data_IF_976175553617
#
_entry.id   IF_976175553617
#
_cell.length_a   1.000
_cell.length_b   1.000
_cell.length_c   1.000
_cell.angle_alpha   90.00
_cell.angle_beta   90.00
_cell.angle_gamma   90.00
#
_symmetry.space_group_name_H-M   'P 1'
#
loop_
_entity.id
_entity.type
_entity.pdbx_description
1 polymer ?
#
# COMPACT_ATOMS: atom_id res chain seq x y z
N UNK A 1 12.51 -16.15 -35.66
CA UNK A 1 12.20 -15.15 -34.79
C UNK A 1 11.82 -16.40 -33.52
N UNK A 2 12.73 -16.53 -32.34
CA UNK A 2 12.42 -17.62 -31.27
C UNK A 2 12.60 -17.11 -30.11
N UNK A 3 11.07 -16.68 -29.71
CA UNK A 3 10.80 -16.68 -28.35
C UNK A 3 11.08 -17.39 -26.93
N UNK A 4 12.56 -17.14 -25.70
CA UNK A 4 11.96 -18.61 -25.04
C UNK A 4 11.79 -17.73 -23.51
N UNK A 5 10.74 -18.67 -22.71
CA UNK A 5 10.57 -18.30 -21.41
C UNK A 5 10.99 -18.98 -20.51
N UNK A 6 11.76 -17.99 -19.43
CA UNK A 6 12.30 -18.55 -18.58
C UNK A 6 12.02 -17.66 -16.80
N UNK A 7 11.26 -18.27 -16.06
CA UNK A 7 10.86 -17.69 -14.63
C UNK A 7 10.40 -16.31 -15.19
N UNK A 8 9.56 -15.91 -16.17
CA UNK A 8 9.00 -14.75 -16.48
C UNK A 8 9.96 -13.55 -17.15
N UNK A 9 11.14 -14.02 -17.94
CA UNK A 9 11.72 -12.80 -17.92
C UNK A 9 11.42 -13.08 -19.76
N UNK A 10 11.41 -12.12 -20.86
CA UNK A 10 11.44 -12.36 -21.84
C UNK A 10 12.65 -11.75 -22.55
N UNK A 11 13.42 -12.96 -22.82
CA UNK A 11 14.71 -13.00 -23.59
C UNK A 11 14.67 -12.61 -24.88
N UNK A 12 14.69 -11.22 -25.32
CA UNK A 12 15.08 -10.85 -26.66
C UNK A 12 16.50 -10.28 -26.59
N UNK A 13 16.62 -11.20 -27.91
CA UNK A 13 17.93 -11.39 -28.63
C UNK A 13 17.44 -10.17 -30.08
N UNK A 14 18.71 -9.13 -29.89
CA UNK A 14 18.99 -7.95 -30.62
C UNK A 14 19.21 -8.53 -32.16
N UNK A 15 18.93 -7.68 -33.45
CA UNK A 15 19.96 -8.34 -34.40
C UNK A 15 21.17 -8.26 -34.15
N UNK A 16 21.61 -7.01 -33.37
CA UNK A 16 22.91 -6.65 -33.28
C UNK A 16 24.14 -8.02 -32.71
N UNK A 17 22.95 -9.24 -32.03
CA UNK A 17 23.73 -10.31 -30.80
C UNK A 17 23.63 -9.88 -30.02
N UNK A 18 23.01 -9.07 -29.17
CA UNK A 18 22.49 -8.56 -27.98
C UNK A 18 21.75 -8.43 -27.24
N UNK A 19 21.70 -9.35 -26.38
CA UNK A 19 20.48 -9.90 -25.57
C UNK A 19 20.11 -8.96 -24.46
N UNK A 20 18.80 -8.53 -24.34
CA UNK A 20 18.33 -7.94 -23.38
C UNK A 20 16.67 -8.50 -22.53
N UNK A 21 17.18 -8.72 -21.56
CA UNK A 21 16.22 -9.11 -20.48
C UNK A 21 14.84 -7.81 -20.37
N UNK A 22 13.95 -7.88 -21.34
CA UNK A 22 12.54 -7.35 -20.56
C UNK A 22 11.71 -7.97 -20.15
N UNK A 23 11.83 -7.73 -18.79
CA UNK A 23 10.53 -7.70 -17.86
C UNK A 23 9.10 -7.17 -18.17
N UNK A 24 8.30 -8.32 -17.97
CA UNK A 24 6.63 -7.26 -18.42
C UNK A 24 6.41 -5.65 -17.77
N UNK A 25 7.23 -5.34 -16.49
CA UNK A 25 7.14 -4.16 -16.01
C UNK A 25 8.17 -3.33 -17.12
N UNK A 26 8.39 -3.49 -18.25
CA UNK A 26 9.34 -2.63 -18.69
C UNK A 26 8.27 -1.99 -20.23
N UNK A 27 7.14 -2.65 -19.90
CA UNK A 27 6.36 -2.35 -21.42
C UNK A 27 5.30 -1.02 -20.67
N UNK A 28 5.35 -0.91 -19.15
CA UNK A 28 4.25 -0.28 -18.81
C UNK A 28 4.75 1.45 -19.00
N UNK A 29 4.44 2.34 -19.94
CA UNK A 29 5.51 3.36 -20.05
C UNK A 29 5.52 4.63 -18.62
N UNK A 30 4.34 4.34 -17.91
CA UNK A 30 3.99 5.48 -16.57
C UNK A 30 5.37 4.82 -15.31
N UNK A 31 5.40 3.46 -15.73
CA UNK A 31 6.55 3.05 -14.88
C UNK A 31 8.46 3.49 -14.99
N UNK A 32 8.41 3.86 -16.09
CA UNK A 32 9.94 4.36 -16.52
C UNK A 32 10.50 5.77 -15.78
N UNK A 33 10.02 5.73 -14.34
CA UNK A 33 10.86 6.28 -13.60
C UNK A 33 11.25 5.51 -12.31
N UNK A 34 11.62 4.04 -12.15
CA UNK A 34 11.64 3.34 -11.57
C UNK A 34 13.40 3.23 -11.30
N UNK A 35 14.29 3.43 -10.29
CA UNK A 35 15.16 3.27 -9.72
C UNK A 35 15.45 1.77 -10.18
N UNK A 36 15.93 0.76 -11.00
CA UNK A 36 16.24 -0.07 -10.74
C UNK A 36 15.07 -1.36 -11.20
N UNK A 37 14.97 -2.23 -11.81
CA UNK A 37 14.17 -3.53 -11.41
C UNK A 37 13.91 -4.16 -10.35
N UNK A 38 12.62 -3.69 -9.79
CA UNK A 38 12.25 -4.03 -8.18
C UNK A 38 12.46 -5.89 -8.30
N UNK A 39 12.84 -6.38 -9.62
CA UNK A 39 13.05 -8.03 -9.44
C UNK A 39 11.51 -8.10 -9.31
N UNK A 40 10.56 -7.81 -10.25
CA UNK A 40 8.82 -7.79 -10.24
C UNK A 40 8.73 -9.15 -10.88
N UNK A 41 8.71 -10.38 -10.21
CA UNK A 41 8.11 -11.58 -10.77
C UNK A 41 6.69 -11.73 -10.68
N UNK A 42 6.20 -12.87 -11.67
CA UNK A 42 5.16 -13.26 -11.54
C UNK A 42 4.18 -13.60 -10.64
N UNK A 43 4.80 -13.74 -9.38
CA UNK A 43 4.13 -13.92 -8.30
C UNK A 43 3.72 -12.69 -7.63
N UNK A 44 4.80 -11.22 -7.87
CA UNK A 44 4.69 -10.21 -7.28
C UNK A 44 3.43 -9.33 -8.18
N UNK A 45 2.48 -10.00 -9.46
CA UNK A 45 1.93 -9.22 -10.71
C UNK A 45 0.79 -9.96 -9.74
N UNK A 46 0.48 -11.02 -9.76
CA UNK A 46 -0.65 -11.69 -9.31
C UNK A 46 -0.61 -11.29 -8.02
N UNK A 47 -0.15 -11.02 -7.02
CA UNK A 47 -0.33 -10.19 -5.96
C UNK A 47 -0.67 -8.89 -6.11
N UNK A 48 -0.28 -8.32 -6.68
CA UNK A 48 -0.88 -7.28 -7.41
C UNK A 48 -2.36 -6.50 -8.15
N UNK A 49 -2.48 -7.26 -8.64
CA UNK A 49 -4.04 -7.29 -9.58
C UNK A 49 -5.04 -8.64 -8.47
N UNK A 50 -4.88 -9.08 -6.94
CA UNK A 50 -5.61 -9.69 -6.63
C UNK A 50 -6.01 -11.30 -6.78
N UNK A 51 -5.17 -11.59 -7.57
CA UNK A 51 -5.25 -13.10 -8.24
C UNK A 51 -4.72 -14.40 -7.51
N UNK A 52 -5.50 -14.26 -6.12
CA UNK A 52 -5.29 -15.11 -4.71
C UNK A 52 -4.93 -16.54 -5.55
N UNK A 53 -5.71 -17.29 -6.40
CA UNK A 53 -5.13 -18.81 -6.03
C UNK A 53 -4.10 -19.44 -6.61
N UNK A 54 -3.27 -18.48 -7.51
CA UNK A 54 -2.00 -18.32 -8.30
C UNK A 54 -0.81 -18.08 -6.89
N UNK A 55 -0.57 -17.01 -5.94
CA UNK A 55 0.32 -16.88 -5.12
C UNK A 55 -0.34 -18.18 -3.66
N UNK A 56 -1.24 -18.39 -3.18
CA UNK A 56 -1.77 -19.38 -2.74
C UNK A 56 -1.23 -21.11 -3.00
N UNK A 57 -1.46 -21.27 -4.26
CA UNK A 57 -0.65 -22.67 -4.75
C UNK A 57 0.48 -22.50 -5.07
N UNK A 58 1.33 -21.68 -4.96
CA UNK A 58 3.02 -21.30 -5.46
C UNK A 58 3.57 -21.22 -3.89
N UNK A 59 2.99 -20.32 -3.00
CA UNK A 59 3.47 -20.71 -0.89
C UNK A 59 3.52 -21.73 -0.76
N UNK A 60 2.27 -22.30 -1.32
CA UNK A 60 1.90 -23.87 -0.11
C UNK A 60 3.07 -24.68 -1.04
N UNK A 61 3.75 -24.60 -2.29
CA UNK A 61 4.65 -25.52 -2.95
C UNK A 61 6.09 -25.07 -1.84
N UNK A 62 6.50 -23.63 -2.27
CA UNK A 62 7.61 -23.10 -1.45
C UNK A 62 7.43 -21.93 -1.11
N UNK A 63 7.29 -21.56 0.19
CA UNK A 63 7.76 -20.55 1.15
C UNK A 63 8.60 -20.00 0.97
N UNK A 64 9.73 -20.27 0.59
CA UNK A 64 11.22 -19.50 0.37
C UNK A 64 10.48 -18.50 -0.69
N UNK A 65 9.76 -18.46 -1.64
CA UNK A 65 9.86 -17.33 -2.71
C UNK A 65 8.90 -16.31 -1.91
N UNK A 66 8.99 -15.87 -0.60
CA UNK A 66 8.44 -15.16 0.22
C UNK A 66 9.88 -13.89 0.08
N UNK A 67 10.72 -14.84 0.10
CA UNK A 67 12.37 -13.96 0.28
C UNK A 67 12.58 -13.74 -1.31
N UNK A 68 12.49 -12.29 -1.80
CA UNK A 68 12.98 -11.91 -3.24
C UNK A 68 13.78 -10.57 -2.60
N UNK A 69 14.69 -10.44 -3.57
CA UNK A 69 15.28 -9.31 -3.50
C UNK A 69 14.52 -8.16 -3.76
N UNK A 70 14.86 -7.11 -3.76
CA UNK A 70 14.11 -5.61 -4.10
C UNK A 70 12.83 -5.48 -3.37
N UNK A 71 11.43 -5.07 -3.81
CA UNK A 71 10.53 -4.65 -2.89
C UNK A 71 9.47 -5.89 -1.98
N UNK A 72 9.33 -5.82 -1.41
CA UNK A 72 9.01 -7.03 -0.15
C UNK A 72 7.30 -7.52 -0.95
N UNK A 73 7.00 -8.81 -1.17
CA UNK A 73 5.91 -8.93 -1.54
C UNK A 73 4.55 -8.33 -1.20
N UNK A 74 4.31 -8.39 0.46
CA UNK A 74 3.44 -7.66 1.28
C UNK A 74 3.10 -5.89 0.57
N UNK A 75 3.92 -5.38 0.05
CA UNK A 75 4.09 -3.96 -0.52
C UNK A 75 3.46 -3.77 -1.78
N UNK A 76 3.45 -5.24 -2.30
CA UNK A 76 2.58 -4.76 -3.41
C UNK A 76 0.78 -5.07 -3.66
N UNK A 77 0.68 -5.53 -2.28
CA UNK A 77 -0.90 -5.15 -1.53
C UNK A 77 -1.50 -3.78 -1.49
N UNK A 78 -0.05 -3.40 -0.40
CA UNK A 78 -0.85 -2.10 0.00
C UNK A 78 -0.80 -1.10 -1.14
N UNK A 79 0.27 -0.82 -1.83
CA UNK A 79 0.72 0.22 -2.68
C UNK A 79 0.22 0.15 -4.16
N UNK A 80 -0.32 1.54 -4.25
CA UNK A 80 -0.77 2.29 -5.90
C UNK A 80 0.65 2.20 -6.73
N UNK A 81 0.90 2.21 -8.26
CA UNK A 81 1.86 1.51 -8.67
C UNK A 81 2.85 3.07 -9.25
N UNK A 82 2.41 4.49 -8.34
CA UNK A 82 2.82 5.53 -8.94
C UNK A 82 4.04 6.02 -7.93
N UNK A 83 4.20 4.93 -6.87
CA UNK A 83 5.79 5.27 -5.92
C UNK A 83 4.45 6.35 -5.00
N UNK A 84 3.50 6.89 -5.28
CA UNK A 84 2.71 7.68 -4.08
C UNK A 84 1.95 6.74 -3.06
N UNK A 85 3.03 7.00 -1.84
CA UNK A 85 2.25 6.72 -0.30
C UNK A 85 0.69 6.20 -0.50
N UNK A 86 0.33 6.02 -1.33
CA UNK A 86 -1.38 5.96 -1.38
C UNK A 86 -1.54 4.32 -1.58
N UNK A 87 -3.22 4.09 -0.71
CA UNK A 87 -3.97 2.55 -0.56
C UNK A 87 -4.09 2.31 -1.78
N UNK A 88 -3.88 1.02 -2.16
CA UNK A 88 -4.47 0.79 -3.38
C UNK A 88 -5.87 0.45 -3.43
N UNK A 89 -6.73 0.97 -4.17
CA UNK A 89 -8.13 0.73 -4.29
C UNK A 89 -8.50 -0.54 -4.26
N UNK A 90 -7.75 -1.29 -5.02
CA UNK A 90 -7.79 -3.13 -4.87
C UNK A 90 -6.75 -3.27 -3.45
N UNK A 91 -6.57 -2.81 -2.75
CA UNK A 91 -5.73 -3.48 -1.65
C UNK A 91 -7.02 -4.98 -1.14
N UNK A 92 -6.16 -6.02 -0.93
CA UNK A 92 -7.73 -7.25 -1.12
C UNK A 92 -6.73 -7.61 0.81
N UNK A 93 -7.85 -7.73 1.46
CA UNK A 93 -7.22 -8.26 2.86
C UNK A 93 -7.03 -10.20 2.69
N UNK A 94 -7.96 -10.31 1.71
CA UNK A 94 -7.66 -12.02 1.96
C UNK A 94 -6.06 -12.10 1.08
N UNK A 95 -5.93 -11.75 0.27
CA UNK A 95 -4.36 -11.89 -0.38
C UNK A 95 -3.28 -11.67 0.90
N UNK A 96 -3.31 -10.50 2.02
CA UNK A 96 -2.58 -10.06 2.61
C UNK A 96 -2.40 -11.21 3.69
N UNK A 97 -3.62 -11.85 4.16
CA UNK A 97 -3.44 -12.77 4.86
C UNK A 97 -2.79 -14.13 4.27
N UNK A 98 -3.17 -14.70 3.00
CA UNK A 98 -2.45 -15.30 2.76
C UNK A 98 -0.88 -14.84 2.59
N UNK A 99 -0.38 -13.66 2.23
CA UNK A 99 1.14 -13.70 2.79
C UNK A 99 1.82 -14.09 4.00
N UNK A 100 0.72 -13.10 4.87
CA UNK A 100 1.13 -13.35 6.37
C UNK A 100 0.87 -14.71 6.94
N UNK A 101 -0.09 -15.29 6.75
CA UNK A 101 -0.10 -17.38 7.37
C UNK A 101 1.10 -17.73 6.61
N UNK A 102 1.95 -17.43 4.91
CA UNK A 102 2.49 -18.15 4.67
C UNK A 102 4.20 -17.51 5.09
N UNK A 103 3.89 -16.37 6.42
CA UNK A 103 5.30 -16.28 6.71
C UNK A 103 6.35 -15.20 6.45
N UNK A 104 5.30 -14.00 5.18
CA UNK A 104 5.38 -12.46 5.08
C UNK A 104 5.90 -11.99 6.43
N UNK A 105 7.18 -11.21 6.60
CA UNK A 105 7.41 -10.23 7.52
C UNK A 105 7.03 -8.58 7.29
N UNK A 106 6.00 -8.05 8.32
CA UNK A 106 5.28 -7.18 7.98
C UNK A 106 6.62 -5.96 8.15
N UNK A 107 7.37 -6.27 8.87
CA UNK A 107 8.32 -5.75 9.29
C UNK A 107 10.01 -5.30 7.92
N UNK A 108 9.59 -6.16 7.33
CA UNK A 108 10.06 -6.36 6.32
C UNK A 108 10.91 -4.98 5.05
N UNK A 109 11.96 -4.41 5.41
CA UNK A 109 11.97 -2.96 5.06
C UNK A 109 12.53 -2.73 3.55
N UNK A 110 12.09 -2.09 2.64
CA UNK A 110 12.02 -1.46 1.68
C UNK A 110 12.47 0.26 1.56
N UNK A 111 13.65 0.51 0.70
CA UNK A 111 14.01 1.77 0.73
C UNK A 111 13.94 2.44 1.62
N UNK A 112 14.47 2.15 2.96
CA UNK A 112 14.12 2.68 4.18
C UNK A 112 13.12 2.67 5.11
N UNK A 113 12.33 1.95 4.63
CA UNK A 113 10.99 1.92 5.61
C UNK A 113 10.48 0.59 5.42
N UNK A 114 9.26 0.31 6.73
CA UNK A 114 9.00 -1.08 6.85
C UNK A 114 7.61 -1.25 6.08
N UNK A 115 7.29 -2.45 5.07
CA UNK A 115 6.09 -2.41 4.80
C UNK A 115 5.17 -1.91 5.93
N UNK A 116 5.34 -2.32 7.26
CA UNK A 116 4.11 -1.63 8.28
C UNK A 116 4.41 -0.01 8.43
N UNK A 117 5.54 0.49 8.40
CA UNK A 117 5.53 2.16 7.98
C UNK A 117 4.99 2.69 7.00
N UNK A 118 5.12 2.03 5.68
CA UNK A 118 4.59 2.31 4.39
C UNK A 118 2.74 2.52 4.75
N UNK A 119 2.14 1.18 5.13
CA UNK A 119 0.86 1.08 5.38
C UNK A 119 0.41 2.24 6.56
N UNK A 120 1.12 2.69 7.33
CA UNK A 120 0.69 3.72 8.12
C UNK A 120 0.90 4.76 7.37
N UNK A 121 1.96 5.52 6.65
CA UNK A 121 2.15 6.41 5.68
C UNK A 121 1.18 6.82 5.18
N UNK A 122 0.55 5.47 4.13
CA UNK A 122 -0.08 5.35 3.68
C UNK A 122 -1.60 5.94 3.92
N UNK A 123 -1.52 5.22 5.48
CA UNK A 123 -3.61 5.65 6.15
C UNK A 123 -3.32 7.18 6.22
N UNK A 124 -2.10 7.80 7.29
CA UNK A 124 -2.65 8.85 7.72
C UNK A 124 -2.67 9.88 6.56
N UNK A 125 -1.71 10.10 5.00
CA UNK A 125 -2.26 10.13 3.97
C UNK A 125 -3.71 10.63 3.75
N UNK A 126 -4.34 8.97 3.71
CA UNK A 126 -5.67 8.93 2.87
C UNK A 126 -6.63 9.38 3.83
N UNK A 127 -6.54 9.01 4.91
CA UNK A 127 -7.90 9.45 6.00
C UNK A 127 -8.09 11.10 5.89
N UNK A 128 -7.28 11.80 5.46
CA UNK A 128 -7.32 13.09 5.34
C UNK A 128 -8.29 13.92 4.22
N UNK A 129 -8.29 12.51 3.16
CA UNK A 129 -9.00 12.80 2.11
C UNK A 129 -10.27 12.10 1.84
N UNK A 130 -10.31 10.82 2.40
CA UNK A 130 -11.55 9.99 2.28
C UNK A 130 -11.57 8.95 2.96
N UNK A 131 -12.96 9.05 3.92
CA UNK A 131 -13.43 7.93 5.16
C UNK A 131 -14.11 6.56 4.35
N UNK A 132 -14.40 6.57 2.93
CA UNK A 132 -14.40 5.96 2.31
C UNK A 132 -13.54 4.46 2.48
N UNK A 133 -13.79 3.00 2.42
CA UNK A 133 -12.54 2.11 2.73
C UNK A 133 -11.92 1.94 4.28
N UNK A 134 -12.33 3.13 4.89
CA UNK A 134 -11.58 3.18 6.40
C UNK A 134 -11.56 1.92 7.02
N UNK A 135 -12.93 0.98 7.07
CA UNK A 135 -12.95 -0.38 7.92
C UNK A 135 -12.20 -1.52 7.27
N UNK A 136 -12.17 -1.65 5.36
CA UNK A 136 -10.84 -2.00 4.98
C UNK A 136 -9.48 -1.96 5.25
N UNK A 137 -9.52 -0.59 5.20
CA UNK A 137 -8.21 -0.25 6.02
C UNK A 137 -7.45 -0.09 7.56
N UNK A 138 -8.36 0.02 8.02
CA UNK A 138 -8.18 -0.92 9.64
C UNK A 138 -7.78 -2.55 9.80
N UNK A 139 -8.81 -3.13 9.04
CA UNK A 139 -8.97 -4.42 9.19
C UNK A 139 -7.23 -4.63 8.46
N UNK A 140 -6.87 -4.10 7.16
CA UNK A 140 -5.46 -4.24 6.84
C UNK A 140 -4.24 -4.01 8.08
N UNK A 141 -4.56 -2.89 8.73
CA UNK A 141 -3.49 -2.87 9.89
C UNK A 141 -3.55 -3.56 10.99
N UNK A 142 -4.78 -3.99 11.31
CA UNK A 142 -4.56 -5.16 12.36
C UNK A 142 -4.55 -6.08 11.83
N UNK A 143 -4.12 -6.73 10.70
CA UNK A 143 -3.77 -8.07 10.16
C UNK A 143 -2.43 -7.88 10.67
N UNK A 144 -2.04 -7.05 10.11
CA UNK A 144 -0.11 -6.42 10.31
C UNK A 144 -0.11 -6.73 10.99
N UNK A 145 -0.78 -5.91 12.51
CA UNK A 145 -0.05 -6.21 13.60
C UNK A 145 -0.46 -7.61 14.34
N UNK A 146 -1.28 -8.31 14.18
CA UNK A 146 -1.68 -9.79 14.21
C UNK A 146 -0.41 -10.40 14.11
N UNK A 147 -0.14 -10.27 12.83
CA UNK A 147 1.22 -11.07 12.23
C UNK A 147 2.14 -10.46 12.92
N UNK A 148 2.53 -9.73 13.90
CA UNK A 148 3.58 -9.14 14.17
C UNK A 148 4.79 -7.88 13.75
N UNK A 149 3.65 -7.03 13.07
CA UNK A 149 4.18 -5.83 12.83
C UNK A 149 4.32 -5.02 13.99
N UNK A 150 5.26 -3.95 13.91
CA UNK A 150 5.75 -3.61 15.55
C UNK A 150 5.08 -2.24 15.51
N UNK A 151 4.14 -2.08 16.04
CA UNK A 151 2.93 -1.02 16.80
C UNK A 151 3.87 0.20 17.02
N UNK A 152 5.02 0.14 17.95
CA UNK A 152 5.85 1.17 17.99
C UNK A 152 7.01 1.61 16.87
N UNK A 153 6.51 1.26 15.98
CA UNK A 153 7.23 2.30 14.53
C UNK A 153 6.47 3.35 14.32
N UNK A 154 7.93 4.53 14.27
CA UNK A 154 7.13 5.79 13.67
C UNK A 154 7.47 6.03 12.30
N UNK A 155 6.28 6.90 11.94
CA UNK A 155 6.46 7.49 10.38
C UNK A 155 6.88 8.32 10.56
N UNK A 156 7.53 9.06 9.94
CA UNK A 156 7.73 10.15 9.31
C UNK A 156 6.96 10.39 8.32
N UNK A 157 5.90 11.61 8.55
CA UNK A 157 5.40 11.91 7.21
C UNK A 157 6.01 13.78 6.86
N UNK A 158 6.31 13.46 5.14
CA UNK A 158 6.59 14.80 4.89
C UNK A 158 5.40 15.34 4.12
N UNK A 159 4.91 16.38 5.03
CA UNK A 159 4.12 17.85 4.63
C UNK A 159 4.73 19.26 4.62
N UNK A 160 4.30 19.90 4.34
CA UNK A 160 4.66 21.32 3.51
C UNK A 160 5.02 21.94 4.51
N UNK A 161 4.19 21.72 6.10
CA UNK A 161 4.62 22.48 7.47
C UNK A 161 4.91 22.04 8.42
N UNK A 162 5.12 20.76 8.36
CA UNK A 162 5.98 19.97 9.87
C UNK A 162 6.15 18.11 9.72
N UNK A 163 7.51 18.68 10.25
CA UNK A 163 7.62 16.64 10.25
C UNK A 163 6.69 16.23 11.33
N UNK A 164 5.54 15.35 11.29
CA UNK A 164 5.31 15.04 12.31
C UNK A 164 5.05 13.47 12.22
N UNK A 165 6.12 12.76 13.65
CA UNK A 165 5.86 11.70 13.77
C UNK A 165 4.91 10.99 13.78
N UNK A 166 4.44 9.93 13.17
CA UNK A 166 3.22 9.48 13.61
C UNK A 166 3.46 8.19 14.94
N UNK A 167 2.95 8.29 15.98
CA UNK A 167 3.79 6.60 16.71
C UNK A 167 2.26 6.11 17.41
N UNK A 168 2.38 4.95 17.77
CA UNK A 168 1.54 3.85 18.28
C UNK A 168 0.22 4.43 19.16
N UNK A 169 0.39 5.75 19.68
CA UNK A 169 -0.94 6.04 20.35
C UNK A 169 -1.49 6.57 19.59
N UNK A 170 -1.23 7.21 18.44
CA UNK A 170 -2.24 7.69 17.41
C UNK A 170 -3.00 6.34 16.90
N UNK A 171 -2.79 5.27 16.65
CA UNK A 171 -3.38 4.19 16.20
C UNK A 171 -4.60 3.35 17.10
N UNK A 172 -3.69 3.65 18.59
CA UNK A 172 -5.01 3.03 19.32
C UNK A 172 -6.38 3.87 19.73
N UNK A 173 -5.51 4.86 20.04
CA UNK A 173 -7.06 5.93 19.73
C UNK A 173 -7.75 6.02 18.69
N UNK A 174 -7.28 5.73 17.50
CA UNK A 174 -8.20 5.46 16.51
C UNK A 174 -8.72 4.12 16.22
N UNK A 175 -8.10 3.21 16.37
CA UNK A 175 -8.70 1.51 16.23
C UNK A 175 -9.88 1.31 17.57
N UNK A 176 -9.09 1.71 19.07
CA UNK A 176 -10.18 1.37 19.98
C UNK A 176 -11.89 2.61 19.59
N UNK A 177 -11.68 3.68 19.06
CA UNK A 177 -13.19 4.34 18.98
C UNK A 177 -14.12 3.41 17.67
N UNK A 178 -15.07 2.91 18.55
CA UNK A 178 -16.15 2.33 18.17
C UNK A 178 -16.99 3.67 17.90
N UNK A 179 -16.33 5.13 17.66
CA UNK A 179 -17.15 6.35 17.68
C UNK A 179 -16.44 6.80 16.57
N UNK A 180 -15.88 5.82 15.52
CA UNK A 180 -15.40 7.06 14.58
C UNK A 180 -16.31 7.68 13.49
N UNK A 181 -17.63 7.32 13.75
CA UNK A 181 -18.51 7.88 12.69
C UNK A 181 -18.77 9.33 13.51
N UNK A 182 -18.67 9.68 14.89
CA UNK A 182 -18.88 10.97 15.64
C UNK A 182 -18.15 11.50 15.55
N UNK A 183 -17.25 11.41 15.62
CA UNK A 183 -15.99 12.61 15.16
C UNK A 183 -15.89 13.55 14.14
N UNK A 184 -16.17 13.02 13.28
CA UNK A 184 -16.26 13.68 12.09
C UNK A 184 -17.31 14.64 11.69
N UNK A 185 -18.40 13.90 12.31
CA UNK A 185 -19.78 15.18 12.77
C UNK A 185 -19.53 16.27 12.95
N UNK A 186 -18.31 16.36 14.30
CA UNK A 186 -17.91 18.03 14.85
C UNK A 186 -17.27 18.88 13.93
N UNK A 187 -16.80 18.34 13.31
CA UNK A 187 -15.96 18.87 11.95
C UNK A 187 -16.97 19.76 10.85
N UNK A 188 -18.40 19.06 10.31
CA UNK A 188 -19.11 19.51 9.61
C UNK A 188 -20.47 20.53 10.18
N UNK A 189 -20.13 20.26 10.96
CA UNK A 189 -21.44 21.02 12.07
C UNK A 189 -20.91 22.96 12.56
N UNK A 190 -19.57 22.89 12.67
CA UNK A 190 -19.33 24.41 13.06
C UNK A 190 -19.26 24.91 11.93
N UNK A 191 -18.36 24.58 10.65
CA UNK A 191 -18.57 25.35 9.04
C UNK A 191 -19.88 25.73 8.64
N UNK A 192 -20.81 24.40 8.62
CA UNK A 192 -22.38 24.95 8.17
C UNK A 192 -22.96 25.61 9.03
N UNK A 193 -22.67 25.67 10.38
CA UNK A 193 -23.58 26.87 11.23
C UNK A 193 -22.69 28.28 10.67
N UNK A 194 -21.67 28.14 10.63
CA UNK A 194 -20.75 29.71 10.62
C UNK A 194 -21.59 30.06 8.85
N UNK A 195 -21.77 29.09 8.43
CA UNK A 195 -22.40 29.74 6.79
C UNK A 195 -23.67 30.10 6.54
N UNK A 196 -24.53 29.00 7.63
CA UNK A 196 -26.03 29.71 8.01
C UNK A 196 -25.94 30.66 8.78
N UNK A 197 -25.12 31.03 9.37
CA UNK A 197 -25.05 32.25 10.38
C UNK A 197 -24.88 33.63 9.52
N UNK A 198 -24.06 33.37 9.01
CA UNK A 198 -23.71 34.66 7.48
C UNK A 198 -24.67 34.81 7.07
N UNK A 199 -25.29 33.95 6.35
CA UNK A 199 -26.32 34.24 5.17
C UNK A 199 -27.97 34.74 6.02
N UNK A 200 -27.63 34.72 7.57
CA UNK A 200 -28.91 35.41 8.05
C UNK A 200 -28.66 36.77 8.23
N UNK A 201 -27.36 36.91 8.67
CA UNK A 201 -27.27 38.37 8.93
C UNK A 201 -27.28 39.19 7.52
N UNK A 202 -27.09 38.55 6.20
CA UNK A 202 -26.40 39.43 5.08
C UNK A 202 -28.39 39.32 3.97
N UNK A 203 -29.63 38.86 5.01
CA UNK A 203 -30.65 39.35 4.36
C UNK A 203 -31.76 39.65 4.99
N UNK A 204 -31.81 40.90 5.42
CA UNK A 204 -33.14 41.41 6.53
C UNK A 204 -32.94 42.82 5.77
N UNK A 205 -33.36 43.25 5.31
CA UNK A 205 -34.05 44.32 5.09
C UNK A 205 -35.45 44.56 5.22
#
# INVERSE_FOLDING_TARGET
>A
MKVRWEEGLCHYRHPDGNTTTSSWCDTIPDETRREAVWHDSMLALTIRFGLIFYPLAKLSRSPSVLTKPGRPLLQYVLNDVQGKKRWSTRTNPEMLSVLLCHGADPNETFEGFSVWQTALQAFVIHVQFSIFDLERRCSVLRLLVQHGANPNAQVQLDGPDTTRYSSPVFLARFLDHEQCGRCISRGKTRDDQARKAKFKAEGKD
#
